data_IF_757228431068
#
_entry.id   IF_757228431068
#
_cell.length_a   1.000
_cell.length_b   1.000
_cell.length_c   1.000
_cell.angle_alpha   90.00
_cell.angle_beta   90.00
_cell.angle_gamma   90.00
#
_symmetry.space_group_name_H-M   'P 1'
#
loop_
_entity.id
_entity.type
_entity.pdbx_description
1 polymer ?
#
# COMPACT_ATOMS: atom_id res chain seq x y z
N UNK A 1 -9.22 -22.50 23.14
CA UNK A 1 -10.36 -21.20 23.08
C UNK A 1 -9.46 -20.21 22.95
N UNK A 2 -8.46 -19.79 23.47
CA UNK A 2 -7.71 -18.20 24.01
C UNK A 2 -7.71 -17.45 22.60
N UNK A 3 -6.68 -18.70 21.74
CA UNK A 3 -5.76 -18.52 20.39
C UNK A 3 -6.67 -17.61 19.22
N UNK A 4 -7.76 -18.47 18.94
CA UNK A 4 -8.85 -17.94 18.33
C UNK A 4 -9.60 -16.40 18.15
N UNK A 5 -9.69 -16.38 19.68
CA UNK A 5 -10.66 -15.26 20.04
C UNK A 5 -9.33 -13.75 19.97
N UNK A 6 -7.99 -14.00 20.40
CA UNK A 6 -6.67 -13.38 19.82
C UNK A 6 -6.48 -13.22 18.28
N UNK A 7 -6.72 -13.66 17.88
CA UNK A 7 -6.36 -14.06 15.86
C UNK A 7 -7.82 -13.31 15.12
N UNK A 8 -8.65 -13.42 16.01
CA UNK A 8 -10.15 -12.59 15.64
C UNK A 8 -9.75 -11.22 15.66
N UNK A 9 -9.21 -10.87 16.73
CA UNK A 9 -9.03 -9.14 17.53
C UNK A 9 -7.53 -8.56 17.00
N UNK A 10 -6.50 -9.53 16.61
CA UNK A 10 -5.21 -9.15 16.32
C UNK A 10 -4.60 -9.97 15.17
N UNK A 11 -5.40 -11.01 14.57
CA UNK A 11 -4.67 -11.35 13.02
C UNK A 11 -4.41 -10.15 12.18
N UNK A 12 -4.44 -11.12 11.10
CA UNK A 12 -4.09 -9.97 9.69
C UNK A 12 -5.32 -9.89 9.40
N UNK A 13 -5.29 -8.39 9.40
CA UNK A 13 -7.04 -7.68 8.46
C UNK A 13 -7.00 -8.47 7.46
N UNK A 14 -8.29 -8.85 7.43
CA UNK A 14 -9.16 -9.54 6.69
C UNK A 14 -9.74 -8.63 5.80
N UNK A 15 -8.96 -7.97 4.50
CA UNK A 15 -9.86 -6.84 3.43
C UNK A 15 -11.07 -7.82 2.49
N UNK A 16 -10.87 -9.49 2.59
CA UNK A 16 -11.58 -9.81 1.57
C UNK A 16 -13.14 -9.49 1.29
N UNK A 17 -13.68 -9.14 1.72
CA UNK A 17 -14.83 -8.52 2.05
C UNK A 17 -15.64 -7.24 1.33
N UNK A 18 -14.13 -6.29 1.22
CA UNK A 18 -14.17 -5.00 0.64
C UNK A 18 -13.70 -4.84 -0.81
N UNK A 19 -12.39 -6.00 -1.16
CA UNK A 19 -11.46 -5.83 -2.11
C UNK A 19 -12.26 -6.61 -3.31
N UNK A 20 -12.38 -6.13 -4.33
CA UNK A 20 -12.64 -6.42 -5.69
C UNK A 20 -12.08 -5.86 -7.13
N UNK A 21 -11.77 -6.61 -7.93
CA UNK A 21 -11.47 -6.34 -9.25
C UNK A 21 -11.63 -4.71 -9.38
N UNK A 22 -10.61 -3.82 -10.46
CA UNK A 22 -10.65 -2.37 -10.47
C UNK A 22 -9.79 -2.46 -11.31
N UNK A 23 -10.25 -1.12 -12.41
CA UNK A 23 -9.33 -0.47 -12.95
C UNK A 23 -9.39 1.15 -12.53
N UNK A 24 -8.20 1.60 -12.13
CA UNK A 24 -8.25 2.74 -11.78
C UNK A 24 -7.04 3.74 -12.29
N UNK A 25 -7.10 5.04 -12.58
CA UNK A 25 -6.43 5.67 -13.08
C UNK A 25 -5.87 7.04 -12.20
N UNK A 26 -4.23 6.64 -12.05
CA UNK A 26 -3.41 7.70 -10.86
C UNK A 26 -2.69 8.45 -11.88
N UNK A 27 -2.45 9.86 -11.47
CA UNK A 27 -1.31 10.58 -12.05
C UNK A 27 -0.14 10.86 -10.93
N UNK A 28 0.88 9.98 -11.56
CA UNK A 28 2.17 9.95 -10.78
C UNK A 28 3.41 10.79 -11.32
N UNK A 29 4.26 11.45 -10.36
CA UNK A 29 5.15 12.47 -10.82
C UNK A 29 6.29 11.52 -11.03
N UNK A 30 6.96 12.34 -11.44
CA UNK A 30 8.33 11.48 -11.98
C UNK A 30 9.61 11.15 -10.87
N UNK A 31 9.28 11.64 -9.43
CA UNK A 31 9.94 11.60 -8.25
C UNK A 31 9.10 9.88 -7.43
N UNK A 32 8.17 10.20 -7.67
CA UNK A 32 6.84 8.77 -7.17
C UNK A 32 7.35 7.37 -7.69
N UNK A 33 7.80 7.85 -9.46
CA UNK A 33 8.10 7.02 -9.53
C UNK A 33 9.10 6.06 -9.64
N UNK A 34 9.78 6.74 -9.80
CA UNK A 34 11.15 6.93 -8.95
C UNK A 34 11.81 5.77 -7.81
N UNK A 35 10.47 6.13 -6.77
CA UNK A 35 10.61 5.79 -5.66
C UNK A 35 9.55 4.05 -5.77
N UNK A 36 8.82 4.05 -6.67
CA UNK A 36 7.92 3.02 -6.64
C UNK A 36 9.13 1.87 -7.06
N UNK A 37 10.14 2.52 -8.41
CA UNK A 37 10.47 1.13 -9.28
C UNK A 37 12.01 1.10 -7.94
N UNK A 38 12.27 1.91 -6.94
CA UNK A 38 13.15 1.82 -5.90
C UNK A 38 13.03 0.73 -5.19
N UNK A 39 11.91 1.33 -4.76
CA UNK A 39 11.01 0.31 -3.64
C UNK A 39 11.04 -1.60 -4.40
N UNK A 40 10.61 -1.80 -5.47
CA UNK A 40 10.53 -2.45 -6.31
C UNK A 40 12.14 -3.36 -6.55
N UNK A 41 13.06 -2.74 -7.07
CA UNK A 41 14.29 -3.30 -7.24
C UNK A 41 15.29 -3.45 -6.36
N UNK A 42 15.08 -2.43 -4.69
CA UNK A 42 15.85 -3.15 -3.72
C UNK A 42 15.27 -3.01 -2.64
N UNK A 43 14.32 -2.87 -2.66
CA UNK A 43 13.29 -3.38 -1.71
C UNK A 43 13.24 -2.10 -0.63
N UNK A 44 11.97 -1.97 0.36
CA UNK A 44 11.51 -0.67 0.94
C UNK A 44 12.65 -0.43 2.11
N UNK A 45 13.45 -1.47 2.62
CA UNK A 45 14.14 -0.82 3.22
C UNK A 45 15.26 0.67 2.63
N UNK A 46 15.42 -0.27 1.41
CA UNK A 46 16.51 0.82 0.62
C UNK A 46 15.94 2.23 0.94
N UNK A 47 14.97 2.07 0.50
CA UNK A 47 14.06 3.78 0.28
C UNK A 47 14.94 4.77 1.54
N UNK A 48 14.98 5.97 1.02
CA UNK A 48 15.51 6.99 2.44
C UNK A 48 13.88 7.63 2.32
N UNK A 49 13.50 8.72 3.42
CA UNK A 49 12.60 9.22 3.87
C UNK A 49 11.68 9.53 2.66
N UNK A 50 12.38 10.63 2.15
CA UNK A 50 11.49 11.08 1.07
C UNK A 50 11.04 10.44 0.28
N UNK A 51 11.55 9.20 -0.29
CA UNK A 51 10.90 8.01 -1.29
C UNK A 51 10.10 7.50 -0.75
N UNK A 52 10.14 6.68 0.23
CA UNK A 52 9.12 6.68 1.08
C UNK A 52 8.13 7.40 1.06
N UNK A 53 7.91 8.66 1.62
CA UNK A 53 6.46 9.05 1.36
C UNK A 53 6.22 9.51 -0.14
N UNK A 54 6.97 9.97 -1.12
CA UNK A 54 6.77 9.23 -2.37
C UNK A 54 6.35 7.88 -2.64
N UNK A 55 6.71 7.02 -2.66
CA UNK A 55 5.89 5.65 -2.23
C UNK A 55 4.33 5.94 -2.02
N UNK A 56 4.57 6.50 -0.56
CA UNK A 56 2.95 6.08 -0.13
C UNK A 56 1.97 7.31 -0.22
N UNK A 57 2.46 8.18 -0.93
CA UNK A 57 1.49 9.13 -1.94
C UNK A 57 0.91 8.62 -2.91
N UNK A 58 1.95 7.60 -3.34
CA UNK A 58 1.30 6.63 -4.51
C UNK A 58 0.38 5.84 -3.87
N UNK A 59 0.32 4.71 -2.91
CA UNK A 59 -0.62 4.36 -2.18
C UNK A 59 -1.94 5.09 -2.23
N UNK A 60 -1.89 6.17 -1.39
CA UNK A 60 -2.81 6.68 -1.14
C UNK A 60 -3.69 7.44 -1.79
N UNK A 61 -2.99 7.45 -3.53
CA UNK A 61 -3.41 8.20 -4.40
C UNK A 61 -4.61 6.72 -4.61
N UNK A 62 -3.77 5.66 -4.85
CA UNK A 62 -4.69 4.67 -5.71
C UNK A 62 -5.64 4.22 -4.19
N UNK A 63 -5.71 4.32 -3.03
CA UNK A 63 -6.84 3.86 -2.09
C UNK A 63 -7.43 5.20 -2.35
N UNK A 64 -7.21 6.08 -2.47
CA UNK A 64 -8.60 7.13 -2.94
C UNK A 64 -9.26 6.67 -4.16
N UNK A 65 -8.68 6.06 -4.99
CA UNK A 65 -9.25 6.04 -6.38
C UNK A 65 -10.55 4.49 -6.15
N UNK A 66 -9.81 3.28 -5.09
CA UNK A 66 -10.19 2.35 -4.61
C UNK A 66 -11.35 2.27 -4.22
N UNK A 67 -11.43 2.96 -2.97
CA UNK A 67 -12.41 3.35 -2.12
C UNK A 67 -12.46 4.88 -1.44
N UNK A 68 -13.20 5.56 -2.40
CA UNK A 68 -13.61 6.86 -1.60
C UNK A 68 -14.46 6.63 -0.55
#
# INVERSE_FOLDING_TARGET
>A
MTDEALNALFGKADYSHIAHDATVTVSITAAEMAALLGAYDRGLDALDQDERDGLNAVIGKLKDELWP
#
